data_IF_343234479187
#
_entry.id   IF_343234479187
#
_cell.length_a   1.000
_cell.length_b   1.000
_cell.length_c   1.000
_cell.angle_alpha   90.00
_cell.angle_beta   90.00
_cell.angle_gamma   90.00
#
_symmetry.space_group_name_H-M   'P 1'
#
loop_
_entity.id
_entity.type
_entity.pdbx_description
1 polymer ?
#
# COMPACT_ATOMS: atom_id res chain seq x y z
N UNK A 1 -9.12 -22.61 -45.15
CA UNK A 1 -8.99 -22.82 -43.73
C UNK A 1 -8.04 -22.76 -43.13
N UNK A 2 -7.88 -20.77 -42.89
CA UNK A 2 -5.88 -20.34 -42.00
C UNK A 2 -7.08 -19.40 -41.20
N UNK A 3 -8.17 -18.98 -41.31
CA UNK A 3 -8.91 -18.14 -40.64
C UNK A 3 -9.45 -18.57 -38.79
N UNK A 4 -9.79 -19.69 -38.66
CA UNK A 4 -10.20 -20.68 -37.94
C UNK A 4 -8.79 -20.88 -36.67
N UNK A 5 -7.54 -21.09 -37.32
CA UNK A 5 -6.29 -21.60 -36.84
C UNK A 5 -6.29 -19.88 -35.74
N UNK A 6 -6.06 -18.95 -36.42
CA UNK A 6 -5.59 -17.38 -36.55
C UNK A 6 -6.61 -17.19 -34.96
N UNK A 7 -7.93 -17.22 -35.16
CA UNK A 7 -9.15 -17.53 -33.88
C UNK A 7 -8.48 -18.42 -32.58
N UNK A 8 -7.89 -19.43 -32.94
CA UNK A 8 -7.71 -19.75 -31.84
C UNK A 8 -6.16 -19.74 -31.38
N UNK A 9 -5.39 -19.00 -32.27
CA UNK A 9 -4.03 -18.74 -31.32
C UNK A 9 -4.09 -17.47 -30.85
N UNK A 10 -5.01 -16.82 -31.17
CA UNK A 10 -5.50 -14.73 -30.38
C UNK A 10 -6.26 -15.83 -29.52
N UNK A 11 -6.99 -16.62 -29.24
CA UNK A 11 -7.99 -16.94 -28.16
C UNK A 11 -6.58 -17.98 -26.65
N UNK A 12 -6.02 -18.58 -27.26
CA UNK A 12 -4.71 -18.88 -26.92
C UNK A 12 -4.16 -17.95 -25.95
N UNK A 13 -3.62 -17.22 -26.68
CA UNK A 13 -2.51 -15.74 -26.35
C UNK A 13 -3.62 -14.86 -24.91
N UNK A 14 -4.89 -14.95 -25.52
CA UNK A 14 -5.90 -14.35 -24.62
C UNK A 14 -5.88 -14.83 -23.36
N UNK A 15 -6.47 -15.72 -22.92
CA UNK A 15 -6.19 -17.15 -22.00
C UNK A 15 -4.93 -17.01 -21.47
N UNK A 16 -3.73 -16.79 -21.90
CA UNK A 16 -2.46 -16.70 -21.50
C UNK A 16 -1.73 -15.26 -20.61
N UNK A 17 -2.64 -13.89 -20.80
CA UNK A 17 -2.73 -12.98 -19.58
C UNK A 17 -2.81 -13.14 -18.74
N UNK A 18 -2.27 -12.88 -17.95
CA UNK A 18 -2.77 -13.37 -16.52
C UNK A 18 -3.37 -12.19 -15.90
N UNK A 19 -4.60 -12.74 -15.47
CA UNK A 19 -5.66 -11.99 -15.70
C UNK A 19 -5.35 -10.91 -13.79
N UNK A 20 -4.92 -9.49 -14.14
CA UNK A 20 -4.99 -8.88 -12.96
C UNK A 20 -5.70 -8.96 -11.63
N UNK A 21 -5.22 -9.63 -10.45
CA UNK A 21 -5.88 -9.47 -9.32
C UNK A 21 -6.43 -8.35 -9.04
N UNK A 22 -7.66 -8.38 -8.75
CA UNK A 22 -8.45 -6.74 -8.41
C UNK A 22 -7.51 -5.89 -7.16
N UNK A 23 -6.81 -6.65 -6.47
CA UNK A 23 -6.32 -6.12 -5.38
C UNK A 23 -4.99 -5.40 -6.18
N UNK A 24 -4.12 -5.97 -6.84
CA UNK A 24 -3.44 -5.53 -8.10
C UNK A 24 -3.56 -4.23 -8.66
N UNK A 25 -4.96 -4.15 -9.10
CA UNK A 25 -5.23 -3.12 -9.73
C UNK A 25 -5.26 -2.25 -8.83
N UNK A 26 -6.31 -2.74 -7.81
CA UNK A 26 -6.17 -1.17 -6.73
C UNK A 26 -5.07 -0.64 -6.26
N UNK A 27 -4.12 -1.65 -5.90
CA UNK A 27 -2.70 -0.84 -5.24
C UNK A 27 -1.77 -0.16 -6.33
N UNK A 28 -2.22 -0.41 -7.53
CA UNK A 28 -1.20 0.23 -8.27
C UNK A 28 -1.73 1.17 -8.70
N UNK A 29 -2.97 1.77 -8.64
CA UNK A 29 -3.65 2.87 -9.14
C UNK A 29 -3.06 3.84 -7.64
N UNK A 30 -3.82 3.57 -6.19
CA UNK A 30 -3.27 3.85 -5.22
C UNK A 30 -2.06 4.71 -5.05
N UNK A 31 -1.30 3.52 -5.22
CA UNK A 31 -0.07 4.22 -5.32
C UNK A 31 0.19 4.69 -6.46
N UNK A 32 0.41 5.25 -7.24
CA UNK A 32 0.39 6.37 -8.46
C UNK A 32 -0.35 7.35 -7.89
N UNK A 33 -1.56 7.38 -7.60
CA UNK A 33 -2.04 8.40 -6.90
C UNK A 33 -1.48 8.84 -5.78
N UNK A 34 -0.89 8.43 -4.65
CA UNK A 34 -0.24 8.55 -3.63
C UNK A 34 0.07 10.50 -4.06
N UNK A 35 -0.26 11.25 -2.83
CA UNK A 35 0.23 12.94 -2.83
C UNK A 35 0.61 13.00 -1.28
N UNK A 36 2.44 13.26 -1.50
CA UNK A 36 3.02 13.12 -0.51
C UNK A 36 3.51 14.45 -0.01
N UNK A 37 3.04 14.87 1.34
CA UNK A 37 3.71 15.99 1.68
C UNK A 37 4.93 16.16 1.77
N UNK A 38 6.32 17.64 1.94
CA UNK A 38 7.80 17.32 1.93
C UNK A 38 8.11 16.82 3.04
N UNK A 39 7.06 16.41 4.16
CA UNK A 39 7.75 15.72 5.50
C UNK A 39 7.72 14.32 5.17
N UNK A 40 7.48 13.74 3.94
CA UNK A 40 7.25 12.21 3.98
C UNK A 40 7.59 11.73 2.68
N UNK A 41 8.11 10.34 2.64
CA UNK A 41 8.64 10.18 1.08
C UNK A 41 8.34 8.16 1.27
N UNK A 42 7.44 7.61 0.20
CA UNK A 42 7.46 6.20 -0.12
C UNK A 42 8.78 5.72 -0.26
N UNK A 43 9.54 4.73 -0.04
CA UNK A 43 10.78 3.73 -0.66
C UNK A 43 9.81 2.23 -0.61
N UNK A 44 10.16 1.63 -1.48
CA UNK A 44 10.06 0.03 -2.12
C UNK A 44 11.31 -0.16 -2.24
N UNK A 45 11.04 -1.73 -1.09
CA UNK A 45 12.57 -2.17 -1.21
C UNK A 45 12.71 -3.00 -2.39
N UNK A 46 11.93 -3.50 -2.98
CA UNK A 46 11.14 -4.10 -3.82
C UNK A 46 10.78 -3.39 -4.82
N UNK A 47 10.87 -2.90 -6.17
CA UNK A 47 10.38 -2.25 -6.83
C UNK A 47 9.24 -3.27 -7.47
N UNK A 48 9.34 -4.74 -7.85
CA UNK A 48 8.42 -5.31 -8.28
C UNK A 48 7.01 -5.91 -7.55
N UNK A 49 6.85 -5.75 -5.55
CA UNK A 49 6.32 -5.79 -4.95
C UNK A 49 5.98 -4.05 -4.42
N UNK A 50 4.17 -3.95 -5.16
CA UNK A 50 3.86 -3.12 -4.45
C UNK A 50 2.90 -3.10 -2.95
N UNK A 51 3.16 -4.15 -2.77
CA UNK A 51 2.09 -4.55 -1.31
C UNK A 51 2.83 -4.44 -0.25
N UNK A 52 4.45 -4.59 -0.32
CA UNK A 52 5.32 -4.44 0.98
C UNK A 52 6.34 -2.51 0.58
N UNK A 53 5.88 -1.59 1.43
CA UNK A 53 6.68 -0.84 1.34
C UNK A 53 6.98 0.57 2.54
N UNK A 54 7.70 0.81 2.39
CA UNK A 54 7.91 1.71 3.38
C UNK A 54 7.52 3.61 3.27
N UNK A 55 6.85 3.81 4.48
CA UNK A 55 6.70 5.67 4.38
C UNK A 55 8.01 6.28 5.43
N UNK A 56 8.67 6.85 5.37
CA UNK A 56 9.43 7.67 5.98
C UNK A 56 8.47 9.14 6.33
N UNK A 57 8.19 9.44 7.40
CA UNK A 57 7.96 10.68 8.19
C UNK A 57 8.91 11.42 9.11
N UNK A 58 9.13 12.60 8.39
CA UNK A 58 9.89 13.52 8.94
C UNK A 58 9.52 14.98 9.54
N UNK A 59 8.33 15.03 10.61
CA UNK A 59 7.98 15.90 11.46
C UNK A 59 8.62 17.23 11.28
N UNK A 60 8.18 18.54 10.66
CA UNK A 60 9.05 19.55 10.72
C UNK A 60 8.57 20.92 11.92
N UNK A 61 7.08 20.30 12.81
CA UNK A 61 6.82 20.76 13.63
C UNK A 61 6.63 19.57 15.08
N UNK A 62 5.78 20.40 16.22
CA UNK A 62 5.30 19.76 17.49
C UNK A 62 6.35 18.79 17.82
N UNK A 63 6.31 17.86 19.12
CA UNK A 63 7.28 17.23 19.63
C UNK A 63 7.96 16.32 19.34
N UNK A 64 7.61 16.11 18.02
CA UNK A 64 8.51 14.88 17.56
C UNK A 64 9.45 15.34 16.19
N UNK A 65 9.53 16.88 16.20
CA UNK A 65 10.20 17.48 14.98
C UNK A 65 11.24 17.36 15.09
N UNK A 66 12.09 17.02 14.09
CA UNK A 66 13.42 16.07 13.18
C UNK A 66 13.58 15.11 13.63
N UNK A 67 12.44 14.60 13.93
CA UNK A 67 12.56 12.66 14.22
C UNK A 67 12.64 11.93 12.74
N UNK A 68 12.67 11.06 12.32
CA UNK A 68 12.48 10.25 11.41
C UNK A 68 12.08 9.09 11.78
N UNK A 69 10.96 8.65 11.63
CA UNK A 69 10.09 7.88 11.51
C UNK A 69 10.04 6.79 10.52
N UNK A 70 9.85 5.06 10.61
CA UNK A 70 9.39 4.96 9.20
C UNK A 70 8.52 3.99 9.72
N UNK A 71 7.78 3.72 8.34
CA UNK A 71 6.32 2.50 8.49
C UNK A 71 6.48 2.02 7.56
N UNK A 72 6.45 0.67 7.95
CA UNK A 72 6.31 -0.93 7.21
C UNK A 72 4.81 -0.83 6.92
N UNK A 73 4.50 -0.62 5.54
CA UNK A 73 3.22 -1.14 4.99
C UNK A 73 3.19 -2.54 4.42
N UNK A 74 1.95 -3.01 4.65
CA UNK A 74 1.66 -4.58 4.49
C UNK A 74 0.22 -4.28 4.14
N UNK A 75 0.01 -4.39 2.68
CA UNK A 75 -1.52 -4.67 1.81
C UNK A 75 -1.40 -6.05 1.38
N UNK A 76 -2.65 -6.14 2.42
CA UNK A 76 -3.30 -7.82 2.54
C UNK A 76 -3.73 -8.17 0.45
N UNK A 77 -3.78 -9.53 0.23
CA UNK A 77 -4.41 -9.60 -0.96
C UNK A 77 -5.99 -9.77 -1.05
N UNK A 78 -6.60 -9.44 -0.26
CA UNK A 78 -7.90 -8.90 -0.32
C UNK A 78 -8.42 -7.59 -0.33
N UNK A 79 -7.50 -6.63 -0.03
CA UNK A 79 -7.23 -5.07 -0.42
C UNK A 79 -8.08 -4.79 -1.48
N UNK A 80 -9.37 -3.47 -1.27
CA UNK A 80 -9.23 -2.92 -0.18
C UNK A 80 -10.71 -3.60 0.51
N UNK A 81 -10.97 -4.84 0.51
CA UNK A 81 -11.52 -5.18 1.57
C UNK A 81 -11.23 -5.44 2.79
N UNK A 82 -9.62 -5.83 3.01
CA UNK A 82 -9.13 -5.52 4.22
C UNK A 82 -8.30 -3.87 4.55
N UNK A 83 -7.80 -3.57 5.15
CA UNK A 83 -7.15 -2.66 5.25
C UNK A 83 -5.72 -2.73 5.21
N UNK A 84 -4.56 -2.00 4.94
CA UNK A 84 -3.41 -2.14 4.80
C UNK A 84 -2.97 -2.51 6.25
N UNK A 85 -1.86 -3.42 6.75
CA UNK A 85 -1.02 -3.38 8.19
C UNK A 85 -0.03 -2.64 8.09
N UNK A 86 0.05 -1.70 8.76
CA UNK A 86 1.13 -0.72 9.44
C UNK A 86 1.57 -0.98 10.52
N UNK A 87 3.53 -0.72 10.48
CA UNK A 87 4.20 -1.28 11.41
C UNK A 87 4.81 0.23 12.04
N UNK A 88 5.18 0.96 12.88
CA UNK A 88 6.13 1.18 13.14
C UNK A 88 7.50 0.99 13.21
N UNK A 89 8.67 0.70 12.57
CA UNK A 89 9.92 0.48 12.85
C UNK A 89 10.94 0.98 14.12
N UNK A 90 10.55 2.26 14.56
CA UNK A 90 11.82 2.24 15.48
C UNK A 90 11.02 2.65 16.58
N UNK A 91 11.45 1.99 17.71
CA UNK A 91 10.89 2.35 18.99
C UNK A 91 10.61 3.94 18.96
N UNK A 92 9.62 4.17 19.52
CA UNK A 92 8.95 5.77 19.97
C UNK A 92 7.99 5.94 21.29
N UNK A 93 8.28 6.86 21.83
CA UNK A 93 7.15 7.32 22.43
C UNK A 93 6.03 8.21 22.28
N UNK A 94 4.85 7.41 21.82
CA UNK A 94 4.13 7.90 21.09
C UNK A 94 2.33 7.45 21.64
N UNK A 95 1.79 8.17 22.01
CA UNK A 95 0.25 7.62 22.81
C UNK A 95 -0.55 6.90 21.73
N UNK A 96 -0.18 6.96 20.57
CA UNK A 96 -1.17 5.82 19.29
C UNK A 96 0.09 4.26 19.17
N UNK A 97 0.88 5.05 19.43
CA UNK A 97 2.33 3.77 19.15
C UNK A 97 2.94 3.03 19.95
N UNK A 98 2.23 1.24 20.26
CA UNK A 98 2.66 0.68 21.36
C UNK A 98 4.42 0.25 21.56
N UNK A 99 5.88 -0.07 22.02
CA UNK A 99 6.64 -0.46 22.23
C UNK A 99 7.08 -1.45 21.02
N UNK A 100 5.72 -2.12 20.23
CA UNK A 100 6.16 -3.15 19.65
C UNK A 100 6.09 -2.84 18.21
N UNK A 101 5.58 -0.99 18.01
CA UNK A 101 5.57 -0.53 16.68
C UNK A 101 4.12 -0.91 16.18
N UNK A 102 2.96 -0.73 17.13
CA UNK A 102 1.49 -1.42 16.92
C UNK A 102 0.71 -0.20 16.96
N UNK A 103 -0.01 -0.03 15.82
CA UNK A 103 -0.48 1.75 15.35
C UNK A 103 -2.30 1.69 15.95
N UNK A 104 -2.36 2.34 16.60
CA UNK A 104 -4.01 2.83 16.92
C UNK A 104 -4.62 3.74 16.46
N UNK A 105 -5.17 3.63 15.07
CA UNK A 105 -5.28 4.51 13.77
C UNK A 105 -7.06 3.70 13.56
N UNK A 106 -7.95 4.22 14.16
CA UNK A 106 -9.55 3.84 13.57
C UNK A 106 -9.37 3.35 12.00
N UNK A 107 -9.15 3.92 11.08
CA UNK A 107 -9.57 3.81 9.70
C UNK A 107 -8.30 2.09 9.44
N UNK A 108 -7.55 2.02 10.31
CA UNK A 108 -7.13 0.76 10.10
C UNK A 108 -7.32 -0.35 10.43
N UNK A 109 -8.50 -0.20 11.30
CA UNK A 109 -9.63 -1.39 12.03
C UNK A 109 -11.41 -0.90 11.86
N UNK A 110 -12.01 -0.80 12.88
CA UNK A 110 -13.18 -0.79 12.51
C UNK A 110 -14.28 0.17 11.44
N UNK A 111 -12.94 1.33 11.55
CA UNK A 111 -13.90 2.64 10.59
C UNK A 111 -13.06 1.76 9.44
N UNK A 112 -12.29 1.23 8.80
CA UNK A 112 -12.04 0.66 7.44
C UNK A 112 -13.03 0.41 6.30
N UNK A 113 -13.29 1.06 5.65
CA UNK A 113 -13.99 0.85 4.15
C UNK A 113 -13.41 1.12 3.13
N UNK A 114 -13.66 -0.37 2.07
CA UNK A 114 -13.02 -0.39 0.80
C UNK A 114 -12.84 0.93 -0.56
N UNK A 115 -14.00 1.73 0.27
CA UNK A 115 -13.70 3.59 -0.65
C UNK A 115 -12.37 4.29 0.02
N UNK A 116 -11.86 3.72 1.39
CA UNK A 116 -10.45 4.16 2.19
C UNK A 116 -9.33 3.60 0.75
N UNK A 117 -8.55 4.88 0.30
CA UNK A 117 -7.29 4.43 -0.09
C UNK A 117 -5.79 4.82 0.33
N UNK A 118 -4.76 4.72 0.20
CA UNK A 118 -3.47 4.83 0.74
C UNK A 118 -3.32 5.68 1.42
N UNK A 119 -3.91 7.01 0.14
CA UNK A 119 -3.58 8.61 0.88
C UNK A 119 -4.82 8.89 1.99
N UNK A 120 -5.68 7.83 2.28
CA UNK A 120 -6.27 8.06 3.94
C UNK A 120 -5.41 7.44 4.86
N UNK A 121 -4.51 6.62 4.70
CA UNK A 121 -3.75 6.63 5.84
C UNK A 121 -2.55 7.12 6.02
N UNK A 122 -1.75 7.83 4.77
CA UNK A 122 -0.84 8.75 5.42
C UNK A 122 -0.81 9.62 5.37
#
# INVERSE_FOLDING_TARGET
>A
MKLWALKKQAAQEEKQRPKANPAQIRVQKDVTELDLPSTMTVQFPDPQNLFDFELVISPDEGFYQRGHFRFRFHIPHNYPHEPPKVQCLPRIYHPNIDLEGKICLNILREDWKPVLNLNSVV
#
